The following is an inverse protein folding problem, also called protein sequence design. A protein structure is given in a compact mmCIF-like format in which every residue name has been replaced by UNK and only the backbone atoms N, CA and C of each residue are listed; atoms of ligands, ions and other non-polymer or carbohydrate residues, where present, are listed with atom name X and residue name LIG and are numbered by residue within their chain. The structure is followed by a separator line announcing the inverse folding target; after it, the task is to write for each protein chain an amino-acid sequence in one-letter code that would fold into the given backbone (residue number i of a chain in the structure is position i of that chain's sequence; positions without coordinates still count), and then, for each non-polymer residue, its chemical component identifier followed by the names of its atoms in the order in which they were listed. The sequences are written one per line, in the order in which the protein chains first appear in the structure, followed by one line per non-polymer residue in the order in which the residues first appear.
data_IF_554731551093
#
_entry.id   IF_554731551093
#
_cell.length_a   1.000
_cell.length_b   1.000
_cell.length_c   1.000
_cell.angle_alpha   90.00
_cell.angle_beta   90.00
_cell.angle_gamma   90.00
#
_symmetry.space_group_name_H-M   'P 1'
#
loop_
_entity.id
_entity.type
_entity.pdbx_description
1 polymer ?
#
# COMPACT_ATOMS: atom_id res chain seq x y z
N UNK A 1 14.54 9.49 13.68
CA UNK A 1 13.37 9.25 12.87
C UNK A 1 12.11 9.89 13.11
N UNK A 2 10.87 9.69 12.80
CA UNK A 2 9.58 9.69 12.78
C UNK A 2 8.83 8.67 12.04
N UNK A 3 7.46 9.10 12.02
CA UNK A 3 6.31 8.42 11.48
C UNK A 3 5.67 9.58 10.73
N UNK A 4 5.43 9.33 9.59
CA UNK A 4 4.88 10.12 8.37
C UNK A 4 3.86 9.69 7.61
N UNK A 5 2.98 10.12 6.89
CA UNK A 5 2.05 9.03 5.68
C UNK A 5 1.83 10.48 4.89
N UNK A 6 1.73 11.32 5.12
CA UNK A 6 1.76 12.53 4.04
C UNK A 6 2.42 13.45 3.74
N UNK A 7 2.56 14.22 2.55
CA UNK A 7 3.87 15.43 2.60
C UNK A 7 3.59 16.45 3.59
N UNK A 8 2.57 16.44 4.21
CA UNK A 8 2.56 17.74 5.16
C UNK A 8 3.32 17.21 6.54
N UNK A 9 2.96 15.63 7.31
CA UNK A 9 4.01 15.20 8.15
C UNK A 9 5.22 14.86 7.83
N UNK A 10 5.43 14.88 6.78
CA UNK A 10 7.04 15.11 6.21
C UNK A 10 8.19 15.77 6.64
N UNK A 11 7.01 17.31 6.34
CA UNK A 11 7.59 18.60 6.39
C UNK A 11 7.47 18.97 8.08
N UNK A 12 6.62 18.64 8.17
CA UNK A 12 6.65 18.94 9.57
C UNK A 12 7.65 18.14 10.62
N UNK A 13 7.96 16.44 10.97
CA UNK A 13 8.70 15.79 10.95
C UNK A 13 10.45 16.14 10.86
N UNK A 14 10.34 16.90 9.51
CA UNK A 14 11.77 17.58 9.30
C UNK A 14 12.07 19.13 10.08
N UNK A 15 10.88 19.70 10.27
CA UNK A 15 11.04 20.51 11.12
C UNK A 15 11.40 20.50 12.82
N UNK A 16 11.04 19.27 13.12
CA UNK A 16 11.59 19.00 14.47
C UNK A 16 12.85 18.06 14.44
N UNK A 17 13.25 18.24 13.28
CA UNK A 17 14.76 17.77 13.27
C UNK A 17 14.77 16.60 13.17
N UNK A 18 13.38 15.77 12.54
CA UNK A 18 13.25 13.79 11.81
C UNK A 18 14.90 14.26 10.60
N UNK A 19 15.43 13.23 10.90
CA UNK A 19 16.83 12.73 9.78
C UNK A 19 16.40 11.36 9.00
N UNK A 20 15.31 10.98 9.12
CA UNK A 20 14.47 9.89 8.20
C UNK A 20 13.08 9.83 8.67
N UNK A 21 12.54 9.30 7.63
CA UNK A 21 10.59 8.68 8.01
C UNK A 21 10.86 7.37 8.49
N UNK A 22 10.85 6.66 9.39
CA UNK A 22 11.19 5.49 10.00
C UNK A 22 9.95 4.23 9.48
N UNK A 23 8.09 4.90 8.94
CA UNK A 23 7.22 4.43 8.82
C UNK A 23 6.76 5.35 7.83
N UNK A 24 6.25 4.94 6.81
CA UNK A 24 4.89 5.88 6.08
C UNK A 24 4.59 4.26 5.29
N UNK A 25 3.06 4.73 5.79
CA UNK A 25 1.86 3.81 5.45
C UNK A 25 1.07 4.00 4.62
N UNK A 26 0.94 3.06 3.43
CA UNK A 26 0.49 3.91 2.81
C UNK A 26 -1.27 3.52 2.76
N UNK A 27 -1.71 2.46 3.64
CA UNK A 27 -3.34 2.39 3.62
C UNK A 27 -3.57 3.92 4.01
N UNK A 28 -3.09 4.93 4.88
CA UNK A 28 -3.32 6.04 5.37
C UNK A 28 -4.07 7.05 4.18
N UNK A 29 -2.94 6.96 3.23
CA UNK A 29 -3.09 7.72 1.81
C UNK A 29 -4.68 7.59 1.09
N UNK A 30 -4.55 5.72 1.03
CA UNK A 30 -6.15 5.72 0.53
C UNK A 30 -7.67 5.89 1.42
N UNK A 31 -7.39 6.15 2.54
CA UNK A 31 -8.50 6.80 3.34
C UNK A 31 -9.07 8.21 3.01
N UNK A 32 -8.43 9.18 2.31
CA UNK A 32 -8.86 10.08 1.84
C UNK A 32 -10.14 9.96 1.72
N UNK A 33 -11.07 11.37 1.47
CA UNK A 33 -12.03 11.28 1.24
C UNK A 33 -12.25 11.12 -0.53
N UNK A 34 -11.42 11.50 -1.49
CA UNK A 34 -11.45 11.54 -2.85
C UNK A 34 -10.92 9.99 -3.19
N UNK A 35 -10.31 9.58 -2.28
CA UNK A 35 -9.40 7.84 -2.92
C UNK A 35 -10.40 6.76 -2.36
N UNK A 36 -10.83 6.95 -0.92
CA UNK A 36 -11.99 5.78 -0.66
C UNK A 36 -12.50 5.22 -1.48
N UNK A 37 -13.45 6.33 -2.09
CA UNK A 37 -13.74 5.35 -3.42
C UNK A 37 -13.66 4.54 -4.17
N UNK A 38 -12.26 5.34 -4.57
CA UNK A 38 -11.60 4.08 -5.22
C UNK A 38 -11.32 2.80 -4.85
N UNK A 39 -10.36 3.32 -3.65
CA UNK A 39 -9.88 1.72 -3.26
C UNK A 39 -11.41 0.83 -2.66
N UNK A 40 -11.80 1.52 -2.57
CA UNK A 40 -13.76 0.38 -2.76
C UNK A 40 -13.93 -0.11 -3.70
N UNK A 41 -14.11 0.71 -4.58
CA UNK A 41 -13.95 -0.40 -6.14
C UNK A 41 -13.26 -1.31 -6.14
N UNK A 42 -11.53 -1.22 -5.51
CA UNK A 42 -10.61 -2.01 -5.97
C UNK A 42 -10.90 -3.17 -5.22
N UNK A 43 -11.32 -3.08 -3.93
CA UNK A 43 -11.71 -4.12 -2.97
C UNK A 43 -12.87 -5.27 -3.37
N UNK A 44 -14.06 -4.10 -4.00
CA UNK A 44 -15.23 -5.36 -4.42
C UNK A 44 -15.24 -5.64 -5.81
N UNK A 45 -14.38 -5.42 -6.53
CA UNK A 45 -13.75 -6.11 -8.19
C UNK A 45 -13.42 -7.59 -8.17
N UNK A 46 -14.15 -8.05 -9.07
CA UNK A 46 -14.44 -9.58 -9.20
C UNK A 46 -13.75 -9.54 -10.67
N UNK A 47 -13.26 -8.86 -11.03
CA UNK A 47 -12.04 -9.29 -12.50
C UNK A 47 -10.61 -8.64 -12.06
N UNK A 48 -9.85 -9.07 -13.01
CA UNK A 48 -8.75 -8.14 -13.18
C UNK A 48 -8.70 -6.99 -13.88
N UNK A 49 -9.48 -6.92 -14.60
CA UNK A 49 -9.40 -5.93 -15.29
C UNK A 49 -10.20 -4.76 -14.73
N UNK A 50 -11.41 -4.83 -13.53
CA UNK A 50 -11.59 -3.55 -12.74
C UNK A 50 -10.82 -3.54 -11.79
N UNK A 51 -9.94 -4.68 -11.00
CA UNK A 51 -9.03 -4.23 -10.33
C UNK A 51 -7.68 -3.48 -10.63
N UNK A 52 -7.34 -3.65 -12.13
CA UNK A 52 -6.37 -3.23 -12.78
C UNK A 52 -6.73 -1.46 -13.11
N UNK A 53 -8.26 -1.37 -13.44
CA UNK A 53 -8.60 0.17 -13.94
C UNK A 53 -9.00 1.06 -12.59
N UNK A 54 -9.14 0.42 -11.39
CA UNK A 54 -8.76 0.82 -9.56
C UNK A 54 -7.70 1.17 -9.22
N UNK A 55 -6.39 0.26 -9.94
CA UNK A 55 -4.87 0.44 -9.56
C UNK A 55 -4.49 1.72 -10.23
N UNK A 56 -5.22 1.93 -11.30
CA UNK A 56 -4.43 2.93 -12.66
C UNK A 56 -4.47 4.20 -11.89
N UNK A 57 -5.90 4.45 -11.80
CA UNK A 57 -6.19 5.87 -10.44
C UNK A 57 -5.47 6.01 -9.18
N UNK A 58 -5.09 5.03 -8.34
CA UNK A 58 -4.97 5.36 -6.89
C UNK A 58 -3.36 5.04 -7.64
N UNK A 59 -2.84 4.54 -8.49
CA UNK A 59 -1.36 4.72 -8.75
C UNK A 59 -0.81 6.25 -9.02
N UNK A 60 -1.61 6.53 -9.66
CA UNK A 60 -1.06 8.37 -10.06
C UNK A 60 -1.44 9.33 -8.80
N UNK A 61 -2.56 9.23 -7.80
CA UNK A 61 -2.77 9.63 -6.65
C UNK A 61 -1.60 9.56 -5.52
N UNK A 62 -1.20 8.08 -5.55
CA UNK A 62 -0.16 7.98 -4.69
C UNK A 62 1.33 8.54 -5.06
N UNK A 63 1.64 8.22 -6.16
CA UNK A 63 2.76 8.67 -7.04
C UNK A 63 2.79 10.25 -6.16
N UNK A 64 1.77 11.08 -6.49
CA UNK A 64 1.49 12.95 -6.22
C UNK A 64 2.13 12.65 -4.72
N UNK A 65 1.64 11.78 -3.73
CA UNK A 65 2.04 11.65 -2.30
C UNK A 65 3.32 11.56 -2.13
N UNK A 66 3.90 10.28 -2.88
CA UNK A 66 5.29 10.41 -3.02
C UNK A 66 6.24 11.19 -3.09
N UNK A 67 6.32 11.97 -4.42
CA UNK A 67 6.49 13.16 -5.16
C UNK A 67 6.73 14.34 -3.71
N UNK A 68 5.62 13.99 -2.80
CA UNK A 68 5.99 15.24 -2.05
C UNK A 68 6.31 15.03 -0.48
N UNK A 69 6.62 13.52 -0.39
CA UNK A 69 6.80 13.18 1.18
C UNK A 69 8.53 13.08 0.61
N UNK A 70 9.02 12.44 -0.59
CA UNK A 70 10.19 12.52 -0.36
C UNK A 70 11.10 13.66 -1.30
N UNK A 71 10.59 15.08 -1.54
CA UNK A 71 10.64 16.09 -1.65
C UNK A 71 10.82 16.82 -0.31
N UNK A 72 10.13 16.70 0.64
CA UNK A 72 10.51 17.04 1.96
C UNK A 72 11.09 16.55 2.94
N UNK A 73 11.48 15.40 1.87
CA UNK A 73 12.51 14.27 2.83
C UNK A 73 14.33 14.38 2.45
N UNK A 74 14.38 15.17 1.31
CA UNK A 74 15.89 15.41 0.75
C UNK A 74 16.92 15.10 1.10
N UNK A 75 17.55 14.18 0.59
CA UNK A 75 19.36 13.84 1.16
C UNK A 75 18.83 12.48 2.40
N UNK A 76 17.52 12.65 3.11
CA UNK A 76 17.19 11.83 4.42
C UNK A 76 16.11 10.24 4.09
N UNK A 77 16.27 9.17 4.47
CA UNK A 77 15.79 8.19 4.30
C UNK A 77 14.57 8.13 4.07
N UNK A 78 13.38 7.19 3.54
CA UNK A 78 11.97 7.20 3.92
C UNK A 78 11.78 5.81 3.68
N UNK A 79 11.42 5.27 4.46
CA UNK A 79 10.77 3.39 5.20
C UNK A 79 9.30 3.71 4.11
N UNK A 80 8.91 3.79 3.38
CA UNK A 80 7.47 2.88 2.66
C UNK A 80 6.98 1.87 3.02
N UNK A 81 6.44 1.23 3.52
CA UNK A 81 5.57 0.39 4.11
C UNK A 81 4.61 0.30 2.99
N UNK A 82 4.75 -1.07 2.24
CA UNK A 82 3.80 -1.21 1.21
C UNK A 82 2.16 -1.99 2.12
N UNK A 83 1.16 -1.67 1.30
CA UNK A 83 -0.17 -2.12 1.96
C UNK A 83 -0.35 -3.03 2.72
N UNK A 84 -0.53 -2.79 3.97
CA UNK A 84 -0.96 -4.10 5.14
C UNK A 84 -2.24 -3.95 5.48
N UNK A 85 -3.40 -3.56 6.04
CA UNK A 85 -4.00 -3.87 6.39
C UNK A 85 -5.44 -4.79 5.49
N UNK A 86 -6.12 -5.41 6.17
CA UNK A 86 -6.99 -6.43 5.27
C UNK A 86 -7.76 -5.48 4.44
N UNK A 87 -8.06 -5.87 3.14
CA UNK A 87 -9.12 -5.30 2.18
C UNK A 87 -10.59 -4.67 2.35
N UNK A 88 -10.72 -5.32 3.88
CA UNK A 88 -12.08 -4.98 4.48
C UNK A 88 -12.17 -3.52 5.13
N UNK A 89 -11.24 -3.51 5.72
CA UNK A 89 -11.11 -2.02 6.46
C UNK A 89 -11.84 -0.87 5.48
N UNK A 90 -11.40 -0.87 4.30
CA UNK A 90 -11.38 0.10 3.51
C UNK A 90 -13.13 0.00 3.05
N UNK A 91 -13.78 -0.83 3.28
CA UNK A 91 -15.38 -0.85 3.05
C UNK A 91 -15.95 -0.30 4.47
N UNK A 92 -17.41 0.63 3.80
CA UNK A 92 -18.25 0.77 5.15
C UNK A 92 -18.50 -0.25 5.60
N UNK A 93 -18.37 0.03 6.64
CA UNK A 93 -19.29 -1.10 8.14
C UNK A 93 -20.26 -1.88 8.17
N UNK A 94 -20.55 -2.93 8.04
CA UNK A 94 -22.14 -3.24 8.10
C UNK A 94 -22.95 -2.79 8.56
N UNK A 95 -23.03 -2.58 9.80
CA UNK A 95 -24.79 -1.66 10.21
C UNK A 95 -24.76 -0.56 9.33
N UNK A 96 -23.83 -0.29 8.62
CA UNK A 96 -23.86 1.10 7.61
C UNK A 96 -24.81 0.72 6.42
N UNK A 97 -23.91 -0.38 5.88
CA UNK A 97 -24.68 -1.24 5.10
C UNK A 97 -25.89 -1.39 5.15
N UNK A 98 -25.71 -2.24 6.42
CA UNK A 98 -27.85 -2.69 6.76
C UNK A 98 -28.34 -1.21 6.58
N UNK A 99 -28.07 -0.49 7.22
CA UNK A 99 -29.08 0.78 7.54
C UNK A 99 -29.62 1.11 5.75
N UNK A 100 -28.43 1.16 5.58
CA UNK A 100 -28.71 2.02 3.80
C UNK A 100 -29.25 0.90 2.77
N UNK A 101 -29.26 -0.20 2.72
CA UNK A 101 -29.86 -1.39 2.56
C UNK A 101 -31.72 -0.69 2.88
N UNK A 102 -32.02 -0.98 3.89
CA UNK A 102 -33.55 -0.68 4.50
C UNK A 102 -34.05 0.71 4.06
N UNK A 103 -32.99 1.79 3.99
CA UNK A 103 -33.76 2.50 3.33
C UNK A 103 -34.18 2.64 1.72
N UNK A 104 -33.42 2.17 1.19
CA UNK A 104 -34.05 1.55 0.09
C UNK A 104 -34.77 0.78 -0.32
N UNK A 105 -34.95 -0.20 0.59
CA UNK A 105 -36.41 -0.81 0.70
C UNK A 105 -37.74 -0.17 1.17
N UNK A 106 -37.64 0.80 2.33
CA UNK A 106 -38.54 1.50 2.96
C UNK A 106 -38.85 2.34 1.49
N UNK A 107 -38.31 2.49 0.44
CA UNK A 107 -38.32 3.75 -0.40
C UNK A 107 -39.09 2.75 -1.77
N UNK A 108 -38.95 1.72 -1.67
CA UNK A 108 -39.68 0.73 -2.82
C UNK A 108 -37.95 0.47 -4.04
N UNK A 109 -37.32 0.83 -3.64
CA UNK A 109 -36.46 0.57 -4.63
C UNK A 109 -34.75 -0.20 -3.96
N UNK A 110 -35.49 -1.43 -3.62
CA UNK A 110 -34.72 -3.07 -2.96
C UNK A 110 -34.32 -3.40 -4.50
N UNK A 111 -34.85 -3.32 -5.50
CA UNK A 111 -33.90 -3.89 -6.83
C UNK A 111 -33.38 -2.47 -7.66
N UNK A 112 -33.14 -1.44 -7.25
CA UNK A 112 -32.23 -0.70 -8.01
C UNK A 112 -30.67 -1.38 -7.89
N UNK A 113 -30.58 -0.40 -8.98
CA UNK A 113 -28.85 -0.97 -9.27
C UNK A 113 -27.82 -0.22 -7.81
N UNK A 114 -28.53 0.84 -6.75
CA UNK A 114 -27.82 1.62 -6.10
C UNK A 114 -27.85 0.29 -4.95
N UNK A 115 -28.85 -0.72 -4.53
CA UNK A 115 -29.34 -1.64 -3.67
C UNK A 115 -28.37 -3.11 -4.11
N UNK A 116 -28.25 -3.24 -4.84
CA UNK A 116 -27.49 -4.26 -5.75
C UNK A 116 -26.10 -4.23 -5.12
N UNK A 117 -25.65 -3.25 -5.77
CA UNK A 117 -23.96 -2.51 -4.99
C UNK A 117 -23.89 -2.19 -3.74
N UNK A 118 -24.79 -1.62 -3.02
CA UNK A 118 -24.86 -2.25 -1.67
C UNK A 118 -24.84 -3.66 -1.02
N UNK A 119 -25.35 -4.64 -1.45
CA UNK A 119 -25.68 -5.47 -1.55
C UNK A 119 -24.18 -6.58 -1.53
N UNK A 120 -23.58 -6.38 -2.98
CA UNK A 120 -22.49 -6.71 -3.45
C UNK A 120 -21.39 -6.29 -2.64
N UNK A 121 -21.35 -4.61 -1.95
CA UNK A 121 -19.93 -4.71 -0.87
C UNK A 121 -20.39 -5.46 0.45
N UNK A 122 -21.68 -5.57 0.57
CA UNK A 122 -22.08 -6.29 2.01
C UNK A 122 -21.65 -7.78 2.10
N UNK A 123 -21.84 -8.44 0.73
CA UNK A 123 -21.07 -9.72 0.51
C UNK A 123 -19.79 -9.65 0.40
N UNK A 124 -18.77 -9.09 -0.21
CA UNK A 124 -18.06 -8.88 0.10
C UNK A 124 -16.79 -8.45 1.16
N UNK A 125 -17.87 -7.77 2.25
CA UNK A 125 -17.34 -7.39 3.90
C UNK A 125 -17.03 -8.75 4.48
N UNK A 126 -18.68 -9.36 4.14
CA UNK A 126 -18.40 -10.75 4.59
C UNK A 126 -17.38 -11.76 4.20
N UNK A 127 -16.99 -12.03 3.02
CA UNK A 127 -16.20 -12.91 2.63
C UNK A 127 -14.77 -12.10 3.43
N UNK A 128 -14.70 -11.66 3.23
CA UNK A 128 -13.41 -11.05 3.90
C UNK A 128 -13.23 -10.59 5.12
N UNK A 129 -14.17 -10.42 5.70
CA UNK A 129 -14.50 -10.97 7.40
C UNK A 129 -13.46 -11.73 7.94
N UNK A 130 -12.25 -11.35 8.73
CA UNK A 130 -10.93 -11.73 9.46
C UNK A 130 -11.55 -12.29 10.97
N UNK A 131 -11.49 -13.27 11.38
CA UNK A 131 -11.80 -14.16 12.91
C UNK A 131 -10.65 -13.13 13.81
N UNK A 132 -9.05 -13.44 13.28
CA UNK A 132 -8.40 -12.78 13.81
C UNK A 132 -7.45 -11.51 12.51
N UNK A 133 -7.77 -10.94 12.37
CA UNK A 133 -7.01 -9.82 11.48
C UNK A 133 -5.37 -9.96 11.20
N UNK A 134 -4.81 -10.09 12.63
CA UNK A 134 -3.22 -10.60 12.49
C UNK A 134 -2.77 -11.76 11.80
N UNK A 135 -3.58 -12.35 11.98
CA UNK A 135 -3.06 -13.83 10.52
C UNK A 135 -3.99 -13.86 9.59
N UNK A 136 -4.75 -13.15 9.50
CA UNK A 136 -5.68 -12.90 8.38
C UNK A 136 -5.29 -12.66 6.38
N UNK A 137 -5.75 -12.54 5.54
CA UNK A 137 -5.68 -11.74 4.36
C UNK A 137 -5.04 -10.49 4.38
N UNK A 138 -3.95 -10.59 4.72
CA UNK A 138 -3.48 -8.96 4.73
C UNK A 138 -1.81 -8.97 4.45
N UNK A 139 -1.15 -7.94 4.26
CA UNK A 139 0.41 -7.80 4.02
C UNK A 139 0.97 -8.34 2.87
N UNK A 140 1.82 -9.16 3.07
CA UNK A 140 2.69 -9.97 2.06
C UNK A 140 1.94 -11.18 1.62
N UNK A 141 0.56 -11.61 2.46
CA UNK A 141 -0.57 -12.60 1.54
C UNK A 141 -1.04 -11.96 0.82
N UNK A 142 -1.32 -10.88 1.17
CA UNK A 142 -2.47 -9.86 0.12
C UNK A 142 -1.77 -9.34 -0.76
N UNK A 143 -0.32 -9.22 -1.01
CA UNK A 143 0.35 -9.07 -1.51
C UNK A 143 1.14 -10.69 -3.11
N UNK A 144 0.86 -11.16 -2.56
CA UNK A 144 1.39 -12.54 -3.15
C UNK A 144 -0.22 -13.20 -3.83
N UNK A 145 -1.22 -12.95 -3.30
CA UNK A 145 -2.56 -13.42 -4.37
C UNK A 145 -3.31 -12.22 -5.11
N UNK A 146 -2.81 -10.86 -5.09
CA UNK A 146 -3.23 -10.00 -5.90
C UNK A 146 -1.73 -8.86 -6.04
N UNK A 147 -0.86 -9.86 -6.41
CA UNK A 147 0.48 -8.81 -6.72
C UNK A 147 0.48 -7.82 -7.29
N UNK A 148 -0.65 -7.74 -8.62
CA UNK A 148 -0.64 -6.11 -8.78
C UNK A 148 -1.17 -4.99 -7.60
N UNK A 149 -1.60 -5.23 -7.13
CA UNK A 149 -1.28 -4.08 -5.84
C UNK A 149 -0.45 -3.59 -5.63
N UNK A 150 0.62 -4.66 -5.26
CA UNK A 150 2.52 -4.23 -4.67
C UNK A 150 2.87 -3.94 -5.85
N UNK A 151 2.66 -4.65 -7.15
CA UNK A 151 3.09 -3.95 -8.33
C UNK A 151 3.19 -2.57 -8.50
N UNK A 152 1.61 -1.92 -8.60
CA UNK A 152 0.80 -0.38 -8.25
C UNK A 152 1.80 0.00 -7.47
N UNK A 153 2.02 0.19 -6.01
CA UNK A 153 2.72 0.81 -5.18
C UNK A 153 4.05 1.13 -5.85
N UNK A 154 4.77 -0.29 -5.84
CA UNK A 154 6.30 0.03 -6.36
C UNK A 154 6.63 0.73 -7.38
N UNK A 155 5.55 0.79 -8.20
CA UNK A 155 5.76 1.32 -9.62
C UNK A 155 5.45 2.88 -9.18
N UNK A 156 4.62 3.53 -8.34
CA UNK A 156 4.45 4.24 -7.79
C UNK A 156 5.60 5.40 -7.25
N UNK A 157 6.39 4.46 -6.42
CA UNK A 157 7.39 4.93 -5.61
C UNK A 157 8.11 4.87 -6.35
N UNK A 158 9.06 4.03 -7.27
CA UNK A 158 10.27 4.63 -7.77
C UNK A 158 9.66 5.60 -9.35
N UNK A 159 8.64 5.46 -9.74
CA UNK A 159 8.46 6.30 -10.67
C UNK A 159 8.52 7.59 -9.83
N UNK A 160 7.82 8.35 -8.54
CA UNK A 160 8.32 9.30 -7.74
C UNK A 160 9.89 9.34 -7.85
N UNK A 161 10.36 8.35 -7.49
CA UNK A 161 12.08 8.59 -7.32
C UNK A 161 12.91 9.07 -8.56
N UNK A 162 12.25 8.31 -10.04
CA UNK A 162 12.94 8.29 -11.08
C UNK A 162 12.52 9.88 -11.28
N UNK A 163 11.21 10.76 -10.98
CA UNK A 163 11.14 12.20 -11.37
C UNK A 163 11.94 12.72 -10.23
N UNK A 164 12.41 13.00 -8.95
CA UNK A 164 12.74 13.92 -8.32
C UNK A 164 14.47 13.97 -8.66
N UNK A 165 14.70 12.31 -8.94
CA UNK A 165 16.09 12.44 -9.08
C UNK A 165 16.38 13.27 -10.29
N UNK A 166 16.01 13.06 -11.59
CA UNK A 166 15.80 14.32 -12.57
C UNK A 166 15.35 15.48 -11.95
N UNK A 167 15.07 15.71 -10.83
CA UNK A 167 15.14 17.50 -10.94
C UNK A 167 15.97 17.55 -9.61
N UNK A 168 17.25 16.71 -9.69
CA UNK A 168 18.24 16.85 -8.67
C UNK A 168 18.01 16.64 -7.11
N UNK A 169 16.66 16.55 -6.91
CA UNK A 169 16.50 15.75 -5.06
C UNK A 169 16.90 14.45 -5.01
N UNK A 170 18.14 14.35 -3.83
CA UNK A 170 18.18 13.44 -3.79
C UNK A 170 17.75 12.41 -2.51
N UNK A 171 17.06 11.34 -3.66
CA UNK A 171 16.02 10.68 -2.79
C UNK A 171 16.59 9.15 -2.67
N UNK A 172 15.83 8.85 -1.06
CA UNK A 172 16.79 7.64 -0.25
C UNK A 172 15.22 6.50 -0.08
N UNK A 173 14.38 6.22 -0.90
CA UNK A 173 13.22 5.30 -0.66
C UNK A 173 13.87 4.14 -0.04
N UNK A 174 13.06 3.40 1.04
CA UNK A 174 13.43 2.33 1.22
C UNK A 174 11.97 1.53 1.23
N UNK A 175 11.97 0.59 0.60
CA UNK A 175 10.67 0.08 0.23
C UNK A 175 10.22 -1.76 1.31
N UNK A 176 9.57 -1.72 2.58
CA UNK A 176 9.50 -2.18 3.40
C UNK A 176 8.07 -3.60 3.27
N UNK A 177 7.90 -4.36 3.11
CA UNK A 177 7.23 -5.22 3.17
C UNK A 177 6.63 -5.80 4.27
N UNK A 178 5.26 -5.72 4.54
CA UNK A 178 4.69 -6.47 6.20
C UNK A 178 4.53 -7.62 6.06
N UNK A 179 4.64 -8.36 7.36
CA UNK A 179 4.10 -9.56 7.52
C UNK A 179 5.06 -10.79 7.17
N UNK A 180 6.25 -10.65 6.51
CA UNK A 180 7.05 -11.31 5.87
C UNK A 180 7.38 -12.77 6.91
N UNK A 181 6.75 -14.00 6.79
CA UNK A 181 7.54 -14.68 7.53
C UNK A 181 8.33 -16.42 6.89
N UNK A 182 8.84 -15.98 5.85
CA UNK A 182 9.65 -17.16 5.17
C UNK A 182 10.61 -16.42 3.89
N UNK A 183 11.59 -17.29 4.34
CA UNK A 183 12.97 -17.26 3.16
C UNK A 183 11.81 -16.76 1.57
N UNK A 184 10.96 -17.47 1.34
CA UNK A 184 10.55 -17.59 -0.11
C UNK A 184 9.72 -16.42 -0.39
N UNK A 185 8.82 -16.37 0.66
CA UNK A 185 7.87 -14.74 0.99
C UNK A 185 8.89 -13.25 0.26
N UNK A 186 10.01 -13.30 1.45
CA UNK A 186 11.00 -12.49 0.93
C UNK A 186 11.89 -11.96 -0.69
N UNK A 187 11.82 -12.97 -0.66
CA UNK A 187 12.69 -13.64 -2.46
C UNK A 187 11.61 -12.62 -3.24
N UNK A 188 10.44 -13.49 -3.38
CA UNK A 188 9.64 -13.43 -4.09
C UNK A 188 8.93 -11.14 -4.19
N UNK A 189 9.03 -10.86 -3.07
CA UNK A 189 8.61 -8.85 -3.16
C UNK A 189 10.30 -8.52 -3.80
N UNK A 190 11.09 -9.15 -3.05
CA UNK A 190 12.60 -8.79 -3.40
C UNK A 190 12.84 -8.54 -5.20
N UNK A 191 12.42 -9.87 -5.75
CA UNK A 191 12.65 -9.83 -7.13
C UNK A 191 11.55 -9.05 -7.84
N UNK A 192 10.49 -8.92 -7.17
CA UNK A 192 9.32 -8.02 -7.83
C UNK A 192 9.54 -6.33 -7.69
N UNK A 193 10.68 -6.14 -7.18
CA UNK A 193 10.80 -4.45 -6.54
C UNK A 193 12.46 -4.74 -7.60
N UNK A 194 12.95 -5.19 -7.67
CA UNK A 194 14.23 -5.66 -8.56
C UNK A 194 14.02 -5.22 -9.91
N UNK A 195 13.01 -5.92 -10.37
CA UNK A 195 12.35 -5.80 -11.59
C UNK A 195 11.63 -4.63 -12.29
N UNK A 196 10.31 -4.33 -11.12
CA UNK A 196 9.91 -2.79 -10.95
C UNK A 196 11.24 -1.98 -11.55
N UNK A 197 12.10 -1.58 -10.60
CA UNK A 197 12.99 -0.80 -10.73
C UNK A 197 14.18 -0.54 -11.85
N UNK A 198 14.10 -1.79 -12.55
CA UNK A 198 15.03 -1.79 -13.59
C UNK A 198 14.25 -1.30 -15.02
N UNK A 199 12.69 -1.78 -14.79
CA UNK A 199 11.69 -1.29 -15.98
C UNK A 199 11.41 0.19 -15.76
N UNK A 200 11.55 1.00 -14.59
CA UNK A 200 11.46 2.27 -14.27
C UNK A 200 12.83 3.16 -14.82
N UNK A 201 14.04 2.50 -14.15
CA UNK A 201 15.28 3.34 -15.03
C UNK A 201 15.43 3.25 -16.27
N UNK A 202 14.78 2.13 -16.86
CA UNK A 202 14.77 2.28 -18.48
C UNK A 202 13.93 3.09 -18.96
N UNK A 203 12.68 3.04 -18.57
CA UNK A 203 11.71 3.98 -19.48
C UNK A 203 11.93 5.28 -18.95
N UNK A 204 12.31 5.77 -17.50
CA UNK A 204 12.98 6.84 -17.51
C UNK A 204 14.74 7.72 -17.47
N UNK A 205 15.13 6.52 -18.19
CA UNK A 205 16.30 7.06 -18.35
C UNK A 205 17.43 7.80 -17.26
N UNK A 206 17.06 7.46 -16.24
CA UNK A 206 17.28 7.48 -14.78
C UNK A 206 17.66 6.54 -13.97
N UNK A 207 18.84 6.61 -13.52
CA UNK A 207 19.28 5.45 -12.16
C UNK A 207 19.00 6.10 -11.30
N UNK A 208 18.76 4.95 -10.17
CA UNK A 208 18.51 5.53 -8.28
C UNK A 208 19.03 4.32 -7.79
N UNK A 209 19.17 4.48 -6.84
CA UNK A 209 19.51 3.35 -5.51
C UNK A 209 18.06 3.33 -4.47
N UNK A 210 17.95 2.37 -4.03
CA UNK A 210 16.66 2.02 -3.33
C UNK A 210 17.38 0.19 -1.70
N UNK A 211 16.07 0.60 -1.17
CA UNK A 211 16.46 -0.56 -0.39
C UNK A 211 15.32 -1.45 -0.01
N UNK A 212 15.48 -2.87 0.09
CA UNK A 212 14.19 -3.43 0.17
C UNK A 212 14.56 -4.39 1.70
N UNK A 213 13.23 -4.06 2.07
CA UNK A 213 13.49 -4.88 3.32
C UNK A 213 12.11 -5.25 4.17
N UNK A 214 12.20 -5.77 5.57
CA UNK A 214 11.04 -6.31 5.68
C UNK A 214 10.90 -5.79 7.69
N UNK A 215 8.95 -5.76 7.74
CA UNK A 215 9.26 -5.75 9.86
C UNK A 215 9.38 -7.37 9.97
N UNK A 216 9.96 -6.99 11.12
CA UNK A 216 10.02 -8.57 12.39
C UNK A 216 9.16 -8.75 13.33
N UNK A 217 7.88 -9.00 13.20
CA UNK A 217 6.48 -8.38 13.45
C UNK A 217 5.55 -9.54 13.92
N UNK A 218 5.97 -10.50 13.19
CA UNK A 218 5.76 -11.83 13.26
C UNK A 218 6.72 -13.09 13.81
N UNK A 219 5.99 -13.84 15.28
CA UNK A 219 6.98 -14.65 15.77
C UNK A 219 8.27 -15.41 14.61
N UNK A 220 7.77 -16.33 13.55
CA UNK A 220 8.24 -17.13 12.58
C UNK A 220 9.51 -15.38 12.17
N UNK A 221 8.83 -14.80 11.68
CA UNK A 221 10.37 -13.90 11.06
C UNK A 221 11.49 -13.78 12.24
N UNK A 222 11.20 -13.50 13.33
CA UNK A 222 12.40 -13.31 14.17
C UNK A 222 12.86 -14.82 13.94
N UNK A 223 12.41 -16.18 14.38
CA UNK A 223 12.99 -17.31 14.40
C UNK A 223 13.95 -17.63 13.12
N UNK A 224 13.77 -16.99 11.46
CA UNK A 224 14.10 -17.03 10.31
C UNK A 224 14.57 -16.10 10.09
N UNK A 225 15.34 -14.81 10.97
CA UNK A 225 15.46 -13.80 10.40
C UNK A 225 16.77 -13.48 9.85
N UNK A 226 17.96 -14.67 9.59
CA UNK A 226 19.40 -15.49 8.98
C UNK A 226 18.58 -15.99 7.83
N UNK A 227 17.46 -16.28 7.44
CA UNK A 227 17.08 -16.31 6.21
C UNK A 227 16.77 -15.66 5.52
N UNK A 228 16.19 -14.68 5.94
CA UNK A 228 15.76 -13.56 5.80
C UNK A 228 16.15 -12.64 5.26
N UNK A 229 17.39 -12.33 5.83
CA UNK A 229 18.64 -11.63 5.34
C UNK A 229 19.50 -11.76 4.45
N UNK A 230 18.93 -12.85 3.37
CA UNK A 230 19.80 -13.28 2.33
C UNK A 230 18.85 -12.50 1.25
N UNK A 231 17.72 -11.39 1.52
CA UNK A 231 16.83 -10.94 0.65
C UNK A 231 16.62 -9.44 0.91
N UNK A 232 16.42 -9.13 2.20
CA UNK A 232 16.26 -7.91 3.03
C UNK A 232 17.17 -7.21 2.96
N UNK A 233 17.39 -5.87 2.92
CA UNK A 233 18.38 -4.92 3.08
C UNK A 233 18.37 -4.61 4.55
N UNK A 234 17.23 -4.67 5.02
CA UNK A 234 16.88 -4.03 6.34
C UNK A 234 15.87 -4.58 7.26
N UNK A 235 15.73 -4.42 8.60
CA UNK A 235 14.63 -4.94 9.18
C UNK A 235 14.04 -3.89 10.35
N UNK A 236 12.74 -3.92 10.24
CA UNK A 236 12.13 -2.59 11.40
C UNK A 236 11.25 -3.99 12.27
N UNK A 237 11.74 -3.19 13.92
CA UNK A 237 10.84 -3.96 14.64
C UNK A 237 9.36 -3.39 15.27
#
# INVERSE_FOLDING_TARGET
WANADTPEDARRAREFGARGIGLCRTEHMFMATDRLPVMQRLVVAESLEERVAALDKLKVMQKDDFVGIFKAMDGYPVIVRLLDPPLHEFLPKEPALLEALGELEKKGAASSPEAEKLRRTLNKAYQLHEANPMLGFRGCRLGMVYPEIYEMQINAIFEAVAELTKAGVKVRPEVMIPLVGTRAEMKFFREMADRIAGEVMKASGTDFTYLVGTMIEVPRAAMVADQLAEYAQFFSF
#
